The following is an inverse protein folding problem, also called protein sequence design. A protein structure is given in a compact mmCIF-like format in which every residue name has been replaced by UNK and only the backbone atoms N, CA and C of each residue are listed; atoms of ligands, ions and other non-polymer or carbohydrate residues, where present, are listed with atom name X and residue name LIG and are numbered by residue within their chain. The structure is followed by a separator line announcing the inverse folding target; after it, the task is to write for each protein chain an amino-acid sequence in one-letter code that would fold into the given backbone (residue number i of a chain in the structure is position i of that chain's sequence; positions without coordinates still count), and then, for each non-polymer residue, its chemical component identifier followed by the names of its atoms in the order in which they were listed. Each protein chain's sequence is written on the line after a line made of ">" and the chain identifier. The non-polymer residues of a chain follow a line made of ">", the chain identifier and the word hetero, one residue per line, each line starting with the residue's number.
data_IF_720019662011
#
_entry.id   IF_720019662011
#
_cell.length_a   1.000
_cell.length_b   1.000
_cell.length_c   1.000
_cell.angle_alpha   90.00
_cell.angle_beta   90.00
_cell.angle_gamma   90.00
#
_symmetry.space_group_name_H-M   'P 1'
#
loop_
_entity.id
_entity.type
_entity.pdbx_description
1 polymer ?
#
# COMPACT_ATOMS: atom_id res chain seq x y z
N UNK A 1 -1.50 -0.84 40.67
CA UNK A 1 -0.16 -2.18 40.76
C UNK A 1 -0.71 -2.77 39.23
N UNK A 2 -1.86 -2.51 38.45
CA UNK A 2 -1.88 -2.83 37.19
C UNK A 2 -1.17 -2.24 35.82
N UNK A 3 -1.32 -0.84 36.50
CA UNK A 3 -0.32 0.41 35.48
C UNK A 3 0.95 -0.18 35.83
N UNK A 4 1.96 -0.22 36.90
CA UNK A 4 3.21 -0.53 36.77
C UNK A 4 3.49 -1.73 36.44
N UNK A 5 2.99 -3.27 36.32
CA UNK A 5 2.90 -4.28 35.57
C UNK A 5 3.01 -4.00 34.13
N UNK A 6 2.26 -3.31 33.37
CA UNK A 6 1.67 -3.28 32.30
C UNK A 6 2.56 -2.28 31.42
N UNK A 7 3.55 -1.31 32.56
CA UNK A 7 5.17 -0.34 31.97
C UNK A 7 6.25 -1.43 31.84
N UNK A 8 5.78 -1.99 32.79
CA UNK A 8 7.31 -3.02 33.23
C UNK A 8 7.37 -3.88 31.84
N UNK A 9 6.07 -4.45 31.34
CA UNK A 9 6.12 -5.52 30.20
C UNK A 9 6.40 -5.09 29.04
N UNK A 10 5.57 -3.42 28.68
CA UNK A 10 6.18 -2.39 27.80
C UNK A 10 7.66 -2.17 27.66
N UNK A 11 8.31 -2.02 28.62
CA UNK A 11 9.87 -2.03 28.49
C UNK A 11 10.54 -3.17 28.51
N UNK A 12 9.98 -4.52 28.78
CA UNK A 12 10.76 -5.58 28.69
C UNK A 12 10.85 -6.28 27.27
N UNK A 13 9.28 -6.01 26.71
CA UNK A 13 8.95 -6.14 25.09
C UNK A 13 9.71 -5.41 24.25
N UNK A 14 9.82 -4.11 24.63
CA UNK A 14 11.06 -3.43 23.29
C UNK A 14 11.96 -4.26 23.48
N UNK A 15 12.81 -4.62 24.66
CA UNK A 15 14.28 -5.41 24.45
C UNK A 15 14.03 -6.47 23.84
N UNK A 16 12.80 -7.09 24.13
CA UNK A 16 13.05 -8.52 23.29
C UNK A 16 12.53 -8.67 21.56
N UNK A 17 11.95 -7.55 21.70
CA UNK A 17 12.36 -7.00 20.10
C UNK A 17 12.86 -6.18 19.27
N UNK A 18 13.58 -5.95 20.04
CA UNK A 18 15.22 -5.06 19.36
C UNK A 18 16.05 -6.51 19.18
N UNK A 19 16.31 -7.69 20.37
CA UNK A 19 17.13 -8.85 20.36
C UNK A 19 16.49 -9.57 19.24
N UNK A 20 14.98 -9.72 18.94
CA UNK A 20 14.49 -10.54 18.02
C UNK A 20 15.09 -10.04 16.48
N UNK A 21 14.52 -8.37 16.32
CA UNK A 21 14.93 -7.91 14.95
C UNK A 21 16.59 -7.86 14.45
N UNK A 22 17.51 -7.56 15.76
CA UNK A 22 18.63 -7.95 15.18
C UNK A 22 19.12 -9.39 14.73
N UNK A 23 18.71 -10.49 15.51
CA UNK A 23 18.97 -12.02 15.13
C UNK A 23 18.08 -12.27 13.55
N UNK A 24 16.67 -11.35 13.40
CA UNK A 24 16.36 -11.75 12.11
C UNK A 24 17.54 -11.05 11.17
N UNK A 25 17.77 -9.75 11.15
CA UNK A 25 18.56 -8.68 10.64
C UNK A 25 19.45 -10.21 9.99
N UNK A 26 20.68 -10.76 11.20
CA UNK A 26 21.98 -10.89 10.64
C UNK A 26 21.24 -12.55 10.23
N UNK A 27 20.62 -13.05 10.33
CA UNK A 27 20.24 -14.00 9.89
C UNK A 27 19.75 -13.94 8.59
N UNK A 28 18.98 -13.05 8.18
CA UNK A 28 18.43 -12.51 6.50
C UNK A 28 19.76 -11.93 6.10
N UNK A 29 20.53 -11.10 6.30
CA UNK A 29 21.77 -10.66 5.20
C UNK A 29 22.89 -12.55 5.52
N UNK A 30 22.99 -13.27 6.44
CA UNK A 30 23.86 -14.04 6.32
C UNK A 30 23.43 -15.23 5.14
N UNK A 31 21.67 -15.29 5.04
CA UNK A 31 21.04 -16.22 3.92
C UNK A 31 21.51 -15.60 2.97
N UNK A 32 21.00 -14.09 2.71
CA UNK A 32 20.71 -13.30 1.55
C UNK A 32 21.99 -13.46 0.55
N UNK A 33 23.92 -13.48 1.13
CA UNK A 33 24.83 -13.57 1.13
C UNK A 33 25.46 -14.41 0.47
N UNK A 34 24.86 -15.70 1.14
CA UNK A 34 25.00 -17.47 0.83
C UNK A 34 24.32 -17.22 -0.93
N UNK A 35 23.00 -16.90 -0.62
CA UNK A 35 22.21 -17.08 -1.70
C UNK A 35 22.74 -16.48 -3.30
N UNK A 36 23.22 -15.15 -2.86
CA UNK A 36 23.38 -14.50 -4.44
C UNK A 36 24.86 -13.86 -4.88
N UNK A 37 26.12 -14.39 -3.89
CA UNK A 37 27.11 -14.65 -3.90
C UNK A 37 28.05 -12.91 -4.10
N UNK A 38 28.15 -12.59 -5.34
CA UNK A 38 28.74 -11.18 -5.72
C UNK A 38 27.93 -10.65 -6.34
N UNK A 39 28.43 -9.62 -6.30
CA UNK A 39 27.43 -7.97 -6.54
C UNK A 39 27.23 -8.19 -7.95
N UNK A 40 26.55 -7.87 -8.95
CA UNK A 40 26.70 -8.19 -10.69
C UNK A 40 26.41 -6.36 -11.31
N UNK A 41 26.42 -5.25 -9.90
CA UNK A 41 26.44 -4.19 -10.64
C UNK A 41 27.79 -3.83 -11.01
N UNK A 42 28.07 -3.24 -12.14
CA UNK A 42 28.89 -2.75 -12.41
C UNK A 42 29.63 -1.31 -12.08
N UNK A 43 30.67 -1.30 -11.50
CA UNK A 43 31.00 -0.29 -10.99
C UNK A 43 31.85 1.11 -12.21
N UNK A 44 31.96 0.49 -12.77
CA UNK A 44 32.67 1.80 -14.29
C UNK A 44 31.18 2.15 -14.28
N UNK A 45 30.32 1.80 -14.86
CA UNK A 45 28.79 2.89 -14.87
C UNK A 45 28.03 3.41 -14.24
N UNK A 46 27.72 4.86 -14.52
CA UNK A 46 26.55 5.49 -13.75
C UNK A 46 25.64 4.35 -13.80
N UNK A 47 24.71 4.56 -11.88
CA UNK A 47 24.12 3.14 -11.31
C UNK A 47 22.75 4.42 -11.25
N UNK A 48 21.47 4.07 -11.85
CA UNK A 48 20.11 4.23 -11.44
C UNK A 48 19.83 3.79 -10.71
N UNK A 49 19.01 4.01 -9.13
CA UNK A 49 18.77 3.24 -8.53
C UNK A 49 16.90 3.06 -8.67
N UNK A 50 16.05 2.07 -8.58
CA UNK A 50 15.01 1.76 -8.38
C UNK A 50 14.91 1.03 -7.17
N UNK A 51 14.14 1.70 -5.95
CA UNK A 51 13.78 0.86 -4.75
C UNK A 51 12.33 -0.08 -4.79
N UNK A 52 12.44 -1.27 -4.77
CA UNK A 52 11.15 -1.79 -4.88
C UNK A 52 10.44 -2.83 -3.81
N UNK A 53 9.78 -3.83 -3.77
CA UNK A 53 9.90 -4.78 -3.00
C UNK A 53 9.74 -6.24 -4.10
N UNK A 54 9.77 -7.10 -3.44
CA UNK A 54 9.23 -8.68 -4.29
C UNK A 54 8.70 -9.52 -3.46
N UNK A 55 7.31 -10.33 -4.18
CA UNK A 55 6.36 -10.93 -3.55
C UNK A 55 6.83 -12.64 -4.48
N UNK A 56 6.44 -13.44 -3.65
CA UNK A 56 5.81 -14.72 -4.83
C UNK A 56 5.15 -14.17 -6.43
N UNK A 57 4.36 -13.60 -6.32
CA UNK A 57 3.60 -13.15 -7.91
C UNK A 57 3.85 -12.27 -7.83
N UNK A 58 5.45 -11.86 -7.91
CA UNK A 58 5.91 -10.99 -8.84
C UNK A 58 7.04 -11.88 -9.94
N UNK A 59 6.59 -13.05 -10.26
CA UNK A 59 7.18 -13.91 -10.90
C UNK A 59 5.88 -14.57 -11.86
N UNK A 60 5.53 -14.86 -13.07
CA UNK A 60 4.77 -15.29 -13.76
C UNK A 60 4.95 -16.86 -13.67
N UNK A 61 4.33 -17.53 -14.26
CA UNK A 61 4.25 -19.18 -14.60
C UNK A 61 5.79 -19.66 -14.88
N UNK A 62 5.89 -18.83 -15.85
CA UNK A 62 7.51 -18.81 -17.28
C UNK A 62 8.51 -18.10 -16.16
N UNK A 63 8.44 -17.74 -14.74
CA UNK A 63 9.14 -17.07 -14.29
C UNK A 63 9.84 -15.44 -14.45
N UNK A 64 9.23 -15.18 -16.15
CA UNK A 64 9.14 -13.66 -15.97
C UNK A 64 8.96 -12.75 -14.85
N UNK A 65 9.80 -11.96 -14.50
CA UNK A 65 9.84 -10.96 -12.96
C UNK A 65 8.95 -9.72 -14.00
N UNK A 66 8.23 -9.32 -12.82
CA UNK A 66 7.28 -8.49 -13.24
C UNK A 66 7.03 -6.87 -11.72
N UNK A 67 7.73 -6.04 -11.69
CA UNK A 67 8.04 -5.34 -11.03
C UNK A 67 6.58 -4.81 -10.10
N UNK A 68 6.11 -5.09 -9.12
CA UNK A 68 5.19 -4.78 -8.16
C UNK A 68 4.36 -3.95 -8.23
N UNK A 69 4.96 -3.08 -8.21
CA UNK A 69 4.60 -1.56 -7.92
C UNK A 69 4.57 -0.32 -9.32
N UNK A 70 6.14 -0.93 -9.92
CA UNK A 70 6.81 -0.25 -11.40
C UNK A 70 6.79 -0.89 -12.86
N UNK A 71 6.04 -1.71 -12.60
CA UNK A 71 5.97 -3.01 -13.78
C UNK A 71 7.26 -2.95 -14.14
N UNK A 72 7.28 -2.55 -15.69
CA UNK A 72 8.43 -2.50 -16.87
C UNK A 72 9.30 -1.11 -16.85
N UNK A 73 8.66 0.32 -15.69
CA UNK A 73 9.55 1.26 -15.47
C UNK A 73 11.30 0.68 -15.57
N UNK A 74 11.80 -0.18 -15.10
CA UNK A 74 13.25 -0.15 -15.33
C UNK A 74 13.45 -0.41 -16.62
N UNK A 75 12.86 -1.01 -17.09
CA UNK A 75 13.36 -1.33 -18.80
C UNK A 75 13.28 0.43 -19.40
N UNK A 76 11.82 1.01 -19.67
CA UNK A 76 12.22 2.14 -20.08
C UNK A 76 12.95 3.02 -19.22
N UNK A 77 13.75 3.35 -18.37
CA UNK A 77 14.35 4.15 -17.65
C UNK A 77 15.60 3.34 -18.22
N UNK A 78 16.19 2.24 -18.46
CA UNK A 78 17.42 2.05 -19.03
C UNK A 78 17.42 2.62 -20.78
N UNK A 79 16.43 2.63 -21.08
CA UNK A 79 16.20 2.74 -22.87
C UNK A 79 16.59 3.75 -23.10
N UNK A 80 15.51 5.16 -21.85
CA UNK A 80 16.05 6.07 -22.11
C UNK A 80 17.60 7.15 -21.50
N UNK A 81 18.36 5.94 -20.58
CA UNK A 81 19.93 6.43 -20.19
C UNK A 81 20.96 5.52 -20.88
N UNK A 82 20.19 4.81 -22.00
CA UNK A 82 21.42 4.23 -22.81
C UNK A 82 22.74 3.25 -21.90
N UNK A 83 23.24 2.96 -23.00
CA UNK A 83 24.36 2.09 -22.33
C UNK A 83 25.55 2.93 -20.99
N UNK A 84 25.47 4.49 -21.14
CA UNK A 84 26.23 4.84 -20.05
C UNK A 84 25.62 4.62 -18.78
N UNK A 85 24.90 4.17 -18.49
CA UNK A 85 23.95 3.96 -16.85
C UNK A 85 23.78 2.40 -17.01
N UNK A 86 23.58 1.98 -15.59
CA UNK A 86 23.23 0.66 -15.44
C UNK A 86 21.77 1.11 -14.44
N UNK A 87 20.69 0.51 -14.76
CA UNK A 87 19.52 0.59 -13.54
C UNK A 87 19.46 -0.66 -12.95
N UNK A 88 19.37 -0.37 -11.54
CA UNK A 88 19.36 -1.60 -10.80
C UNK A 88 18.38 -1.57 -9.88
N UNK A 89 17.63 -2.18 -9.84
CA UNK A 89 16.27 -2.01 -8.88
C UNK A 89 16.67 -3.55 -7.55
N UNK A 90 16.53 -2.89 -6.48
CA UNK A 90 17.00 -3.19 -5.34
C UNK A 90 15.56 -2.99 -4.59
N UNK A 91 15.36 -4.39 -4.10
CA UNK A 91 14.63 -5.07 -3.81
C UNK A 91 14.18 -5.73 -2.31
N UNK A 92 13.31 -5.51 -1.60
CA UNK A 92 12.87 -6.25 -0.44
C UNK A 92 11.91 -7.34 -0.39
N UNK A 93 12.04 -8.82 -0.25
CA UNK A 93 11.26 -9.67 0.38
C UNK A 93 10.06 -9.46 1.00
N UNK A 94 9.11 -9.49 0.75
CA UNK A 94 7.58 -10.03 1.27
C UNK A 94 6.91 -11.07 1.48
N UNK A 95 6.70 -11.01 2.55
CA UNK A 95 5.68 -12.26 2.94
C UNK A 95 7.05 -13.48 1.93
N UNK A 96 7.23 -15.37 2.31
CA UNK A 96 7.47 -15.90 1.26
C UNK A 96 8.78 -15.88 0.98
N UNK A 97 10.00 -14.89 1.60
CA UNK A 97 11.10 -13.77 1.26
C UNK A 97 12.15 -14.99 0.55
N UNK A 98 11.82 -15.89 0.97
CA UNK A 98 13.17 -17.47 0.43
C UNK A 98 12.99 -17.56 -1.07
N UNK A 99 11.66 -17.97 -0.95
CA UNK A 99 10.88 -18.02 -2.51
C UNK A 99 11.07 -17.52 -3.30
N UNK A 100 10.92 -16.04 -3.13
CA UNK A 100 10.94 -15.00 -3.89
C UNK A 100 12.43 -14.63 -4.46
N UNK A 101 13.62 -14.86 -3.34
CA UNK A 101 14.65 -14.41 -3.55
C UNK A 101 15.48 -15.85 -4.61
N UNK A 102 15.05 -17.05 -4.07
CA UNK A 102 15.04 -18.21 -5.34
C UNK A 102 15.04 -17.98 -6.55
N UNK A 103 13.75 -17.36 -7.20
CA UNK A 103 13.57 -16.95 -8.10
C UNK A 103 14.20 -15.92 -8.71
N UNK A 104 14.39 -14.92 -7.72
CA UNK A 104 15.16 -13.29 -8.24
C UNK A 104 16.35 -13.55 -8.76
N UNK A 105 16.78 -15.19 -8.32
CA UNK A 105 18.15 -14.99 -8.84
C UNK A 105 18.32 -15.32 -10.85
N UNK A 106 17.29 -15.80 -11.18
CA UNK A 106 17.27 -16.25 -12.18
C UNK A 106 16.82 -15.19 -13.21
N UNK A 107 16.76 -13.91 -12.72
CA UNK A 107 16.88 -12.77 -13.61
C UNK A 107 17.96 -12.64 -14.43
N UNK A 108 17.73 -12.70 -15.77
CA UNK A 108 18.84 -11.89 -16.30
C UNK A 108 18.70 -11.10 -17.47
N UNK A 109 17.37 -10.40 -17.44
CA UNK A 109 17.15 -9.49 -18.45
C UNK A 109 17.47 -7.84 -17.90
N UNK A 110 17.55 -7.76 -16.65
CA UNK A 110 17.61 -6.83 -15.62
C UNK A 110 18.18 -7.10 -14.38
N UNK A 111 18.91 -5.96 -13.98
CA UNK A 111 19.94 -6.55 -12.35
C UNK A 111 18.48 -6.31 -11.80
N UNK A 112 18.01 -7.33 -10.52
CA UNK A 112 17.58 -7.08 -9.65
C UNK A 112 18.07 -7.97 -8.57
N UNK A 113 18.52 -7.19 -7.00
CA UNK A 113 18.92 -7.56 -6.28
C UNK A 113 18.04 -7.15 -4.91
N UNK A 114 18.84 -8.25 -3.82
CA UNK A 114 17.84 -7.68 -2.77
C UNK A 114 19.06 -6.73 -1.76
N UNK A 115 18.04 -6.09 -1.08
CA UNK A 115 18.97 -4.94 -0.07
C UNK A 115 19.65 -5.75 1.04
N UNK A 116 19.19 -6.80 1.13
CA UNK A 116 19.94 -7.47 2.37
C UNK A 116 21.92 -7.72 1.79
N UNK A 117 21.99 -7.71 0.87
CA UNK A 117 23.58 -7.80 0.12
C UNK A 117 24.22 -6.74 0.28
N UNK A 118 23.53 -5.60 0.44
CA UNK A 118 24.48 -4.27 0.80
C UNK A 118 24.32 -3.88 1.95
N UNK A 119 24.09 -4.72 3.29
CA UNK A 119 23.54 -4.48 4.49
C UNK A 119 25.08 -5.21 5.13
N UNK A 120 26.13 -4.23 5.92
CA UNK A 120 26.78 -5.00 6.88
C UNK A 120 26.63 -5.79 8.27
N UNK A 121 27.27 -6.71 8.58
CA UNK A 121 27.03 -7.27 9.95
C UNK A 121 27.35 -5.94 11.06
N UNK A 122 28.16 -4.86 10.79
CA UNK A 122 28.99 -3.84 11.18
C UNK A 122 27.59 -2.76 11.48
N UNK A 123 26.92 -2.68 10.18
CA UNK A 123 25.90 -1.80 10.44
C UNK A 123 24.37 -2.52 11.18
N UNK A 124 24.10 -3.65 11.34
CA UNK A 124 23.40 -3.83 12.12
C UNK A 124 23.76 -3.96 13.72
N UNK A 125 24.95 -3.68 13.96
CA UNK A 125 25.18 -3.84 15.25
C UNK A 125 25.02 -2.21 16.17
N UNK A 126 25.91 -1.41 14.78
CA UNK A 126 25.78 -0.02 14.71
C UNK A 126 24.21 0.61 15.10
N UNK A 127 22.98 0.00 14.53
CA UNK A 127 21.59 0.50 14.06
C UNK A 127 21.53 0.04 15.56
N UNK A 128 21.38 -1.47 16.48
CA UNK A 128 21.56 -1.68 17.53
C UNK A 128 21.94 -0.74 18.40
N UNK A 129 23.54 -0.41 18.35
CA UNK A 129 23.60 0.88 19.62
C UNK A 129 22.68 2.24 19.51
N UNK A 130 22.47 2.88 17.88
CA UNK A 130 21.91 3.99 17.62
C UNK A 130 20.39 3.74 18.92
N UNK A 131 19.23 2.56 18.47
CA UNK A 131 18.47 2.39 18.61
C UNK A 131 18.84 2.26 20.64
N UNK A 132 19.41 1.57 20.98
CA UNK A 132 19.70 1.51 22.36
C UNK A 132 20.08 2.87 23.29
N UNK A 133 21.06 3.08 22.71
CA UNK A 133 21.06 5.02 22.92
C UNK A 133 19.64 5.63 22.99
N UNK A 134 19.36 5.67 22.11
CA UNK A 134 17.80 6.42 21.77
C UNK A 134 16.72 6.15 23.17
N UNK A 135 17.21 4.74 23.25
CA UNK A 135 16.07 4.13 24.37
C UNK A 135 16.16 4.54 25.86
N UNK A 136 17.72 4.75 25.76
CA UNK A 136 18.65 4.93 27.16
C UNK A 136 18.45 6.73 27.55
N UNK A 137 18.58 7.90 26.48
CA UNK A 137 18.76 8.68 26.46
C UNK A 137 17.98 9.94 26.29
N UNK A 138 17.38 9.36 25.28
CA UNK A 138 15.99 10.48 24.47
C UNK A 138 14.98 9.86 24.98
N UNK A 139 14.31 10.84 25.06
CA UNK A 139 12.92 11.11 25.03
C UNK A 139 11.89 11.70 24.00
N UNK A 140 10.88 10.97 23.96
CA UNK A 140 9.45 11.46 22.55
C UNK A 140 8.77 12.61 23.56
N UNK A 141 8.92 13.89 22.88
CA UNK A 141 8.37 14.58 24.08
C UNK A 141 6.72 14.86 23.87
N UNK A 142 5.93 14.34 24.08
CA UNK A 142 4.79 14.15 23.69
C UNK A 142 3.72 15.70 24.46
N UNK A 143 3.26 16.37 23.19
CA UNK A 143 2.78 17.83 23.71
C UNK A 143 1.92 17.58 24.34
N UNK A 144 1.72 18.91 25.01
CA UNK A 144 0.97 18.88 26.50
C UNK A 144 -0.88 18.51 26.10
N UNK A 145 -1.21 19.32 24.83
CA UNK A 145 -2.16 19.01 23.59
C UNK A 145 -1.90 18.34 22.06
N UNK A 146 -2.55 17.57 22.22
CA UNK A 146 -2.61 17.15 20.62
C UNK A 146 -4.15 16.93 20.26
N UNK A 147 -4.14 17.87 18.94
CA UNK A 147 -5.94 17.85 18.44
C UNK A 147 -5.77 16.89 17.22
N UNK A 148 -7.17 16.03 17.26
CA UNK A 148 -7.60 15.67 16.16
C UNK A 148 -8.75 15.46 16.29
N UNK A 149 -9.38 17.09 15.27
CA UNK A 149 -10.97 16.95 15.37
C UNK A 149 -11.66 17.56 16.38
N UNK A 150 -10.65 18.24 17.30
CA UNK A 150 -10.81 19.07 18.63
C UNK A 150 -10.64 17.71 19.68
N UNK A 151 -10.41 16.37 19.29
CA UNK A 151 -10.30 15.99 20.67
C UNK A 151 -8.78 15.44 21.11
N UNK A 152 -8.80 15.85 22.02
CA UNK A 152 -6.86 15.89 22.83
C UNK A 152 -6.30 14.29 22.79
N UNK A 153 -6.00 13.99 21.88
CA UNK A 153 -5.28 12.34 22.04
C UNK A 153 -3.93 12.40 22.46
N UNK A 154 -3.41 13.57 23.39
CA UNK A 154 -2.11 13.86 23.65
C UNK A 154 -1.77 12.51 24.96
N UNK A 155 -3.03 12.08 25.41
CA UNK A 155 -2.84 10.85 26.12
C UNK A 155 -2.70 9.94 25.94
N UNK A 156 -3.20 9.40 24.52
CA UNK A 156 -2.99 7.96 24.01
C UNK A 156 -1.62 8.07 23.23
N UNK A 157 -0.92 9.61 22.72
CA UNK A 157 0.32 9.53 22.51
C UNK A 157 1.60 9.28 23.27
N UNK A 158 1.02 9.87 24.63
CA UNK A 158 1.66 9.36 25.93
C UNK A 158 1.92 7.66 26.20
N UNK A 159 1.01 7.23 25.89
CA UNK A 159 0.73 6.02 26.24
C UNK A 159 1.84 4.99 25.38
N UNK A 160 1.21 5.46 24.08
CA UNK A 160 2.02 4.93 22.65
C UNK A 160 3.06 4.37 23.01
N UNK A 161 4.05 6.17 23.45
CA UNK A 161 5.06 6.31 23.46
C UNK A 161 5.98 5.61 24.82
N UNK A 162 5.44 5.54 25.55
CA UNK A 162 6.08 4.78 26.86
C UNK A 162 5.80 3.08 26.39
N UNK A 163 4.87 2.50 26.13
CA UNK A 163 4.49 1.13 25.63
C UNK A 163 5.43 0.79 24.54
N UNK A 164 5.78 1.15 23.50
CA UNK A 164 6.47 0.95 22.28
C UNK A 164 7.46 1.93 22.44
N UNK A 165 8.01 2.30 22.99
CA UNK A 165 9.68 3.04 22.49
C UNK A 165 9.08 3.82 20.80
N UNK A 166 7.95 4.70 20.80
CA UNK A 166 7.50 5.12 19.54
C UNK A 166 7.96 4.44 18.39
N UNK A 167 7.61 2.87 18.69
CA UNK A 167 7.51 2.38 17.57
C UNK A 167 9.06 1.66 16.33
N UNK A 168 10.04 2.38 17.42
CA UNK A 168 11.83 2.02 16.88
C UNK A 168 11.71 0.63 16.48
N UNK A 169 11.95 0.07 14.85
CA UNK A 169 12.53 -0.37 14.75
C UNK A 169 13.86 -1.18 14.49
N UNK A 170 14.69 -2.24 14.61
CA UNK A 170 16.24 -1.82 13.60
C UNK A 170 16.09 -1.97 12.12
N UNK A 171 15.20 -2.43 11.69
CA UNK A 171 14.75 -2.79 9.97
C UNK A 171 14.64 -1.25 9.29
N UNK A 172 14.11 -0.34 9.82
CA UNK A 172 14.28 1.06 8.88
C UNK A 172 15.47 1.75 9.69
N UNK A 173 16.19 1.61 10.99
CA UNK A 173 18.06 2.08 10.74
C UNK A 173 18.50 1.48 9.99
N UNK A 174 18.25 0.06 9.36
CA UNK A 174 19.21 -0.80 8.44
C UNK A 174 19.04 0.27 6.71
N UNK A 175 17.90 0.73 6.73
CA UNK A 175 17.55 1.60 5.58
C UNK A 175 18.60 3.15 5.65
N UNK A 176 18.93 3.58 6.42
CA UNK A 176 20.10 4.60 6.44
C UNK A 176 21.20 4.13 5.96
N UNK A 177 21.57 2.56 6.82
CA UNK A 177 22.99 2.22 5.99
C UNK A 177 22.75 1.55 4.84
N UNK A 178 21.82 1.38 4.21
CA UNK A 178 21.66 0.66 3.20
C UNK A 178 21.77 2.00 2.22
N UNK A 179 20.88 3.52 2.60
CA UNK A 179 21.14 4.26 1.51
C UNK A 179 22.58 5.18 1.54
N UNK A 180 23.33 5.15 2.60
CA UNK A 180 24.91 5.83 2.99
C UNK A 180 25.32 4.72 1.95
N UNK A 181 25.58 3.51 2.10
CA UNK A 181 26.10 2.36 1.26
C UNK A 181 26.38 2.67 -0.35
N UNK A 182 24.90 2.82 -0.53
CA UNK A 182 24.90 2.57 -1.84
C UNK A 182 25.61 3.95 -2.96
N UNK A 183 25.09 4.97 -1.98
CA UNK A 183 25.52 6.37 -2.30
C UNK A 183 27.17 6.44 -2.22
N UNK A 184 28.03 6.13 -1.43
CA UNK A 184 29.11 5.54 -0.93
C UNK A 184 29.70 4.77 -2.39
N UNK A 185 29.23 3.43 -2.61
CA UNK A 185 30.09 2.52 -3.20
C UNK A 185 30.13 2.50 -4.85
N UNK A 186 29.04 3.56 -5.18
CA UNK A 186 28.26 3.27 -6.33
C UNK A 186 28.41 5.19 -6.78
N UNK A 187 28.27 5.19 -8.15
CA UNK A 187 28.06 6.38 -9.06
C UNK A 187 26.56 6.25 -9.22
N UNK A 188 25.99 7.50 -8.13
CA UNK A 188 24.38 6.88 -8.55
C UNK A 188 24.27 8.07 -9.03
N UNK A 189 23.14 8.20 -10.30
CA UNK A 189 23.31 9.44 -11.14
C UNK A 189 21.21 9.64 -10.73
N UNK A 190 20.50 8.77 -10.01
CA UNK A 190 19.22 9.15 -9.73
C UNK A 190 18.42 7.69 -9.24
N UNK A 191 17.27 8.25 -8.42
CA UNK A 191 16.89 7.31 -7.00
C UNK A 191 14.73 7.53 -7.74
N UNK A 192 14.42 6.27 -7.81
CA UNK A 192 13.00 6.06 -8.07
C UNK A 192 12.62 4.96 -6.60
N UNK A 193 11.53 5.55 -6.00
CA UNK A 193 11.55 4.48 -4.74
C UNK A 193 9.63 4.52 -4.72
N UNK A 194 9.24 3.47 -4.10
CA UNK A 194 7.85 3.32 -3.88
C UNK A 194 7.81 4.38 -2.80
N UNK A 195 6.37 5.19 -2.46
CA UNK A 195 6.74 6.72 -1.34
C UNK A 195 5.28 6.74 -1.03
N UNK A 196 5.18 6.48 0.30
CA UNK A 196 3.76 6.15 1.22
C UNK A 196 4.11 7.17 2.37
N UNK A 197 5.16 8.24 2.94
CA UNK A 197 5.80 8.65 3.63
C UNK A 197 5.89 8.03 4.70
N UNK A 198 6.32 6.51 4.55
CA UNK A 198 6.67 5.50 5.87
C UNK A 198 8.19 5.89 6.31
N UNK A 199 8.40 5.49 7.52
CA UNK A 199 9.79 5.64 8.13
C UNK A 199 11.06 5.09 7.70
N UNK A 200 10.81 4.07 6.78
CA UNK A 200 11.75 3.48 6.51
C UNK A 200 12.35 4.16 5.02
N UNK A 201 11.68 4.67 4.59
CA UNK A 201 11.65 5.83 2.86
C UNK A 201 12.18 6.85 3.54
N UNK A 202 11.91 7.45 4.62
CA UNK A 202 12.71 8.82 5.58
C UNK A 202 14.22 8.55 5.51
N UNK A 203 14.13 7.19 6.49
CA UNK A 203 15.23 6.69 6.98
C UNK A 203 16.56 6.57 5.43
N UNK A 204 16.03 5.76 4.68
CA UNK A 204 16.41 5.85 3.04
C UNK A 204 17.44 6.69 2.15
N UNK A 205 16.18 7.65 1.99
CA UNK A 205 16.41 9.12 1.82
C UNK A 205 17.58 9.73 2.60
N UNK A 206 17.17 9.89 4.23
CA UNK A 206 18.61 10.36 4.80
C UNK A 206 19.87 9.59 4.71
N UNK A 207 20.03 8.30 4.37
CA UNK A 207 21.26 7.65 4.38
C UNK A 207 21.87 8.01 2.75
N UNK A 208 21.68 8.32 1.51
CA UNK A 208 21.96 8.79 0.34
C UNK A 208 22.18 10.27 0.60
N UNK A 209 21.33 11.39 1.39
CA UNK A 209 21.95 12.96 1.42
C UNK A 209 22.89 12.87 2.39
N UNK A 210 23.13 11.69 3.22
CA UNK A 210 24.35 12.13 3.83
C UNK A 210 25.88 11.42 3.48
N UNK A 211 25.98 11.02 1.71
CA UNK A 211 27.02 11.19 0.94
C UNK A 211 26.83 11.89 -0.20
N UNK A 212 25.43 11.84 -0.57
CA UNK A 212 25.21 12.71 -1.90
C UNK A 212 24.29 13.54 -1.97
N UNK A 213 24.17 14.49 -1.46
CA UNK A 213 22.76 15.33 -0.73
C UNK A 213 22.31 16.06 -2.32
N UNK A 214 22.96 15.93 -3.32
CA UNK A 214 22.28 16.87 -4.73
C UNK A 214 22.04 15.40 -5.20
N UNK A 215 21.69 14.16 -4.98
CA UNK A 215 21.45 13.10 -5.87
C UNK A 215 19.62 13.10 -5.91
N UNK A 216 19.24 13.38 -7.12
CA UNK A 216 17.90 13.20 -7.35
C UNK A 216 16.69 11.88 -7.00
N UNK A 217 16.11 12.16 -6.48
CA UNK A 217 15.19 10.99 -5.83
C UNK A 217 13.73 11.28 -6.07
N UNK A 218 13.01 10.53 -6.98
CA UNK A 218 11.98 10.54 -6.90
C UNK A 218 10.78 9.89 -6.34
N UNK A 219 9.71 10.26 -5.12
CA UNK A 219 8.69 9.47 -4.74
C UNK A 219 7.97 9.16 -5.91
N UNK A 220 7.92 7.53 -5.86
CA UNK A 220 6.06 6.92 -6.67
C UNK A 220 5.33 6.82 -5.71
N UNK A 221 4.25 7.22 -5.92
CA UNK A 221 3.42 7.12 -5.01
C UNK A 221 1.83 6.38 -5.91
N UNK A 222 1.83 5.00 -5.79
CA UNK A 222 1.64 4.18 -6.78
C UNK A 222 -0.06 3.43 -5.89
N UNK A 223 -0.13 3.95 -4.76
CA UNK A 223 -1.31 3.32 -3.94
C UNK A 223 -2.36 4.65 -4.18
N UNK A 224 -3.86 3.87 -3.50
CA UNK A 224 -5.04 4.45 -3.54
C UNK A 224 -4.41 5.49 -2.21
N UNK A 225 -4.62 7.27 -1.94
CA UNK A 225 -5.24 7.81 -0.75
C UNK A 225 -6.21 8.08 -0.13
N UNK A 226 -6.42 7.25 0.70
CA UNK A 226 -7.36 7.80 1.92
C UNK A 226 -7.24 8.88 2.64
N UNK A 227 -8.56 9.28 3.39
CA UNK A 227 -8.00 10.07 4.17
C UNK A 227 -7.22 9.92 5.16
N UNK A 228 -7.29 8.81 5.53
CA UNK A 228 -6.67 7.92 6.75
C UNK A 228 -5.04 7.64 6.58
N UNK A 229 -4.73 7.84 5.28
CA UNK A 229 -3.33 8.10 4.61
C UNK A 229 -2.61 9.10 5.51
N UNK A 230 -2.61 9.04 6.59
CA UNK A 230 -1.77 10.19 7.13
C UNK A 230 -0.04 10.55 6.88
N UNK A 231 0.35 9.06 6.67
CA UNK A 231 1.56 8.77 6.11
C UNK A 231 2.07 10.11 5.11
N UNK A 232 1.04 10.63 4.17
CA UNK A 232 1.47 11.21 2.90
C UNK A 232 1.23 12.84 3.15
N UNK A 233 0.72 13.09 4.73
CA UNK A 233 -0.09 14.37 4.51
C UNK A 233 0.61 14.71 5.27
N UNK A 234 1.72 15.68 4.77
CA UNK A 234 3.05 16.11 5.98
C UNK A 234 2.15 17.25 6.20
N UNK A 235 2.55 18.10 7.42
CA UNK A 235 2.40 19.28 7.78
C UNK A 235 3.60 20.20 7.16
N UNK A 236 3.59 21.45 7.67
CA UNK A 236 4.62 22.43 7.21
C UNK A 236 5.81 22.14 8.18
N UNK A 237 5.72 22.18 9.89
CA UNK A 237 6.54 21.46 10.68
C UNK A 237 7.53 20.21 9.97
N UNK A 238 6.91 19.30 9.65
CA UNK A 238 7.56 17.91 9.32
C UNK A 238 7.99 18.23 8.09
N UNK A 239 7.28 19.10 7.00
CA UNK A 239 8.37 19.00 5.42
C UNK A 239 9.97 20.17 6.28
N UNK A 240 9.98 20.77 7.59
CA UNK A 240 11.03 21.59 7.26
C UNK A 240 12.13 20.83 8.10
N UNK A 241 11.80 18.99 8.46
CA UNK A 241 12.68 18.72 9.01
C UNK A 241 12.98 17.16 8.61
N UNK A 242 11.74 16.60 8.31
CA UNK A 242 11.96 15.30 7.59
C UNK A 242 12.53 15.19 6.02
N UNK A 243 13.44 14.17 6.04
CA UNK A 243 13.96 13.87 4.68
C UNK A 243 12.88 13.49 3.73
N UNK A 244 12.84 14.40 2.55
CA UNK A 244 11.90 14.14 1.15
C UNK A 244 12.22 13.53 0.00
N UNK A 245 12.08 13.55 -0.74
CA UNK A 245 12.34 13.07 -2.40
C UNK A 245 11.94 14.65 -2.91
N UNK A 246 13.07 14.87 -4.11
CA UNK A 246 12.86 15.77 -4.34
C UNK A 246 11.43 16.22 -5.30
N UNK A 247 10.69 15.24 -5.52
CA UNK A 247 9.66 15.17 -6.11
C UNK A 247 9.08 13.88 -6.00
N UNK A 248 7.30 14.30 -6.32
CA UNK A 248 6.52 12.99 -6.00
C UNK A 248 5.34 12.85 -7.19
N UNK A 249 5.90 11.83 -8.02
CA UNK A 249 4.96 11.10 -9.06
C UNK A 249 3.89 10.29 -8.37
N UNK A 250 2.55 11.06 -8.67
CA UNK A 250 1.43 10.02 -8.34
C UNK A 250 1.05 8.90 -9.29
N UNK A 251 -0.43 8.10 -9.14
CA UNK A 251 -0.98 7.16 -10.15
C UNK A 251 -1.14 7.45 -11.20
N UNK A 252 -1.58 8.83 -11.00
CA UNK A 252 -3.02 10.05 -11.92
C UNK A 252 -3.00 11.47 -11.07
N UNK A 253 -3.89 11.59 -11.73
CA UNK A 253 -4.27 13.41 -11.53
C UNK A 253 -5.05 13.23 -10.23
N UNK A 254 -5.70 12.56 -9.94
CA UNK A 254 -6.63 12.43 -8.72
C UNK A 254 -5.49 12.36 -7.79
N UNK A 255 -4.46 11.57 -7.64
CA UNK A 255 -3.98 11.39 -6.26
C UNK A 255 -3.06 12.24 -6.64
N UNK A 256 -2.63 12.87 -7.74
CA UNK A 256 -2.13 14.62 -7.50
C UNK A 256 -3.07 15.79 -6.72
N UNK A 257 -3.69 15.41 -7.20
CA UNK A 257 -4.88 16.85 -6.62
C UNK A 257 -5.29 16.70 -4.91
N UNK A 258 -4.84 15.61 -4.76
CA UNK A 258 -5.30 15.10 -3.43
C UNK A 258 -4.22 15.28 -2.50
N UNK A 259 -3.02 15.32 -2.91
CA UNK A 259 -1.93 15.66 -2.15
C UNK A 259 -1.15 16.76 -2.15
N UNK A 260 -2.19 17.81 -3.25
CA UNK A 260 -1.97 19.23 -3.48
C UNK A 260 -2.69 20.01 -2.69
N UNK A 261 -3.89 19.49 -2.46
CA UNK A 261 -4.89 20.01 -1.59
C UNK A 261 -4.33 19.59 -0.32
N UNK A 262 -4.18 18.54 0.69
CA UNK A 262 -3.83 17.99 1.77
C UNK A 262 -2.64 18.20 2.15
N UNK A 263 -1.59 18.02 1.25
CA UNK A 263 -0.58 18.55 2.14
C UNK A 263 0.37 19.61 1.85
N UNK A 264 1.44 19.74 2.85
CA UNK A 264 2.59 20.91 2.65
C UNK A 264 3.31 20.44 2.14
N UNK A 265 3.85 19.39 1.22
CA UNK A 265 4.74 19.09 0.08
C UNK A 265 4.24 20.46 -1.22
N UNK A 266 5.68 20.90 -1.70
CA UNK A 266 5.96 21.75 -2.60
C UNK A 266 5.24 21.16 -4.41
N UNK A 267 3.90 22.01 -4.31
CA UNK A 267 2.78 21.63 -5.25
C UNK A 267 3.20 21.33 -6.39
N UNK A 268 4.23 22.39 -7.00
CA UNK A 268 5.17 22.19 -7.89
C UNK A 268 5.80 20.91 -7.96
N UNK A 269 6.19 20.28 -7.55
CA UNK A 269 6.97 19.30 -7.24
C UNK A 269 6.10 17.99 -6.60
N UNK A 270 4.70 18.02 -7.25
CA UNK A 270 3.48 16.76 -7.44
C UNK A 270 3.27 16.92 -8.96
N UNK A 271 3.78 15.58 -9.29
CA UNK A 271 2.71 15.58 -11.08
C UNK A 271 2.12 14.29 -10.74
N UNK A 272 1.41 14.68 -11.82
CA UNK A 272 0.56 13.48 -12.37
C UNK A 272 1.24 12.55 -13.25
N UNK A 273 2.06 11.35 -12.45
CA UNK A 273 2.27 10.45 -13.72
C UNK A 273 1.24 9.22 -14.38
N UNK A 274 1.70 7.64 -14.06
CA UNK A 274 0.73 6.71 -14.12
C UNK A 274 0.86 6.16 -13.25
N UNK A 275 0.12 5.03 -13.68
CA UNK A 275 -0.19 3.81 -12.48
C UNK A 275 0.13 2.41 -13.32
N UNK A 276 1.24 2.15 -13.77
CA UNK A 276 2.07 1.03 -14.35
C UNK A 276 1.53 -0.45 -13.61
N UNK A 277 1.21 -0.53 -12.43
CA UNK A 277 0.58 -1.54 -11.38
C UNK A 277 -1.55 -1.85 -12.55
N UNK A 278 -1.32 -0.65 -12.54
CA UNK A 278 -2.76 -0.75 -12.76
C UNK A 278 -3.41 -0.75 -14.57
N UNK A 279 -2.45 -0.84 -15.18
CA UNK A 279 -2.61 -0.79 -16.63
C UNK A 279 -3.89 -1.89 -17.66
N UNK A 280 -3.69 -3.02 -16.35
CA UNK A 280 -4.57 -3.77 -16.62
C UNK A 280 -6.35 -3.74 -16.47
N UNK A 281 -6.54 -2.41 -16.11
CA UNK A 281 -7.70 -1.75 -15.53
C UNK A 281 -8.40 -1.30 -17.40
N UNK A 282 -7.20 -0.92 -17.93
CA UNK A 282 -7.50 -0.51 -19.72
C UNK A 282 -8.05 -1.99 -20.71
N UNK A 283 -7.79 -2.72 -19.74
CA UNK A 283 -7.96 -3.85 -20.67
C UNK A 283 -9.57 -4.81 -20.82
N UNK A 284 -10.27 -4.05 -18.94
CA UNK A 284 -11.41 -4.20 -19.04
C UNK A 284 -12.30 -3.98 -20.31
N UNK A 285 -12.99 -4.81 -21.19
CA UNK A 285 -14.14 -4.67 -21.81
C UNK A 285 -15.65 -4.40 -21.44
N UNK A 286 -16.19 -2.98 -21.82
CA UNK A 286 -17.46 -2.90 -21.52
C UNK A 286 -18.54 -3.90 -21.51
N UNK A 287 -18.71 -5.17 -20.85
CA UNK A 287 -19.78 -5.86 -21.08
C UNK A 287 -20.87 -6.30 -20.04
N UNK A 288 -21.13 -4.71 -19.03
CA UNK A 288 -22.21 -4.95 -18.50
C UNK A 288 -23.61 -4.76 -18.52
N UNK A 289 -24.38 -5.35 -18.88
CA UNK A 289 -25.79 -5.82 -19.49
C UNK A 289 -27.18 -5.68 -18.22
N UNK A 290 -27.50 -4.53 -18.48
CA UNK A 290 -28.23 -4.22 -16.93
C UNK A 290 -29.58 -4.48 -17.05
N UNK A 291 -30.21 -5.95 -16.43
CA UNK A 291 -31.22 -6.35 -15.97
C UNK A 291 -31.68 -7.89 -17.11
N UNK A 292 -30.03 -8.48 -17.07
CA UNK A 292 -29.86 -10.12 -17.91
C UNK A 292 -29.60 -10.77 -16.45
N UNK A 293 -29.46 -10.91 -15.49
CA UNK A 293 -29.33 -11.32 -14.01
C UNK A 293 -30.37 -11.67 -13.49
N UNK A 294 -30.76 -13.05 -13.72
CA UNK A 294 -31.80 -14.05 -12.76
C UNK A 294 -32.10 -13.59 -11.68
N UNK A 295 -30.91 -12.92 -11.03
CA UNK A 295 -31.25 -12.61 -9.67
C UNK A 295 -29.94 -11.40 -9.19
N UNK A 296 -30.39 -10.49 -8.37
CA UNK A 296 -29.45 -9.12 -8.32
C UNK A 296 -28.30 -10.02 -7.40
N UNK A 297 -27.06 -9.56 -7.66
CA UNK A 297 -26.08 -10.01 -6.98
C UNK A 297 -25.23 -8.69 -5.78
N UNK A 298 -24.78 -8.75 -5.17
CA UNK A 298 -23.64 -7.81 -4.33
C UNK A 298 -22.48 -8.84 -4.11
N UNK A 299 -22.11 -7.86 -4.60
CA UNK A 299 -19.74 -8.75 -4.27
C UNK A 299 -19.69 -7.49 -3.05
N UNK A 300 -19.19 -8.25 -2.26
CA UNK A 300 -18.69 -8.00 -0.49
C UNK A 300 -17.75 -8.28 -0.64
N UNK A 301 -16.47 -7.15 -0.85
CA UNK A 301 -15.25 -7.03 -0.68
C UNK A 301 -14.73 -6.32 0.26
N UNK A 302 -13.77 -7.76 1.15
CA UNK A 302 -13.26 -7.53 2.43
C UNK A 302 -11.71 -7.31 2.16
N UNK A 303 -11.47 -6.60 3.28
CA UNK A 303 -9.96 -6.19 3.48
C UNK A 303 -9.43 -7.31 4.73
N UNK A 304 -8.19 -7.40 4.56
CA UNK A 304 -7.25 -7.64 5.13
C UNK A 304 -7.02 -7.54 6.69
N UNK A 305 -7.61 -6.88 7.24
CA UNK A 305 -7.76 -6.23 8.49
C UNK A 305 -9.32 -6.91 9.66
N UNK A 306 -9.15 -7.28 10.63
CA UNK A 306 -9.45 -7.95 11.30
C UNK A 306 -11.24 -7.23 11.67
N UNK A 307 -10.82 -6.16 11.63
CA UNK A 307 -11.85 -5.14 11.91
C UNK A 307 -13.37 -5.08 10.69
N UNK A 308 -12.51 -5.86 9.48
CA UNK A 308 -13.64 -6.07 8.47
C UNK A 308 -14.91 -7.43 8.96
N UNK A 309 -14.74 -7.80 10.28
CA UNK A 309 -15.47 -8.63 10.55
C UNK A 309 -16.85 -7.98 10.90
N UNK A 310 -16.77 -6.56 11.37
CA UNK A 310 -18.07 -5.90 11.26
C UNK A 310 -18.70 -5.67 10.02
N UNK A 311 -18.31 -5.37 8.99
CA UNK A 311 -19.08 -5.59 7.40
C UNK A 311 -19.35 -6.71 7.17
N UNK A 312 -18.96 -7.93 7.80
CA UNK A 312 -19.08 -9.31 7.77
C UNK A 312 -20.36 -9.65 8.43
N UNK A 313 -21.13 -9.08 9.91
CA UNK A 313 -22.06 -9.04 10.75
C UNK A 313 -22.94 -8.34 9.97
N UNK A 314 -22.45 -7.40 9.70
CA UNK A 314 -24.03 -6.40 8.73
C UNK A 314 -24.41 -7.61 7.50
N UNK A 315 -23.70 -7.85 6.47
CA UNK A 315 -23.61 -8.53 5.22
C UNK A 315 -24.58 -10.02 6.22
N UNK A 316 -24.38 -10.80 7.01
CA UNK A 316 -24.92 -11.62 7.55
C UNK A 316 -26.06 -11.28 8.20
N UNK A 317 -26.52 -10.12 8.60
CA UNK A 317 -28.07 -10.03 9.11
C UNK A 317 -28.85 -9.23 7.55
N UNK A 318 -28.11 -8.63 7.13
CA UNK A 318 -28.83 -8.47 5.46
C UNK A 318 -28.87 -9.18 4.67
N UNK A 319 -28.09 -10.36 4.61
CA UNK A 319 -28.81 -11.78 3.56
C UNK A 319 -29.81 -12.22 4.32
N UNK A 320 -30.01 -12.31 5.78
CA UNK A 320 -31.46 -13.18 6.17
C UNK A 320 -32.73 -11.76 6.14
N UNK A 321 -32.75 -10.93 6.03
CA UNK A 321 -33.79 -10.11 6.05
C UNK A 321 -34.21 -9.81 3.87
N UNK A 322 -33.11 -10.15 3.30
CA UNK A 322 -32.97 -10.36 1.87
C UNK A 322 -32.87 -11.41 0.88
N UNK A 323 -33.59 -12.32 1.38
CA UNK A 323 -33.36 -13.61 0.75
C UNK A 323 -33.64 -13.78 -0.96
N UNK A 324 -33.93 -12.54 -1.19
CA UNK A 324 -34.02 -12.77 -3.03
C UNK A 324 -32.76 -12.32 -3.08
N UNK A 325 -32.07 -11.75 -2.83
CA UNK A 325 -30.34 -10.94 -3.10
C UNK A 325 -29.42 -12.16 -2.79
N UNK A 326 -28.46 -12.28 -3.75
CA UNK A 326 -27.43 -13.08 -3.54
C UNK A 326 -26.30 -12.31 -3.28
N UNK A 327 -25.53 -13.03 -2.21
CA UNK A 327 -24.03 -12.18 -2.00
C UNK A 327 -22.78 -12.90 -1.91
N UNK A 328 -21.97 -12.45 -3.22
CA UNK A 328 -20.71 -13.25 -2.88
C UNK A 328 -19.51 -12.09 -2.34
N UNK A 329 -19.22 -13.07 -1.35
CA UNK A 329 -17.85 -12.36 -0.46
C UNK A 329 -16.56 -13.01 -1.46
N UNK A 330 -15.96 -12.00 -1.32
CA UNK A 330 -14.66 -12.04 -2.05
C UNK A 330 -13.87 -11.69 -0.99
N UNK A 331 -12.75 -12.39 0.06
CA UNK A 331 -11.81 -12.81 0.89
C UNK A 331 -10.62 -11.70 0.34
N UNK A 332 -9.89 -11.22 1.25
CA UNK A 332 -8.33 -10.51 1.15
C UNK A 332 -7.43 -11.51 0.64
N UNK A 333 -6.55 -11.66 0.41
CA UNK A 333 -5.88 -12.65 0.22
C UNK A 333 -4.96 -13.15 1.77
N UNK A 334 -4.60 -12.05 2.09
CA UNK A 334 -4.37 -12.24 3.90
C UNK A 334 -5.01 -12.82 4.57
N UNK A 335 -6.31 -12.88 4.62
CA UNK A 335 -7.25 -12.99 5.29
C UNK A 335 -8.47 -13.82 5.32
N UNK A 336 -8.31 -15.58 5.35
CA UNK A 336 -9.57 -16.23 5.21
C UNK A 336 -10.51 -15.13 5.30
N UNK A 337 -12.22 -15.89 4.87
CA UNK A 337 -12.76 -15.49 5.42
C UNK A 337 -13.44 -16.55 6.50
N UNK A 338 -13.11 -17.67 6.70
CA UNK A 338 -13.06 -18.71 7.82
C UNK A 338 -12.67 -18.34 9.41
N UNK A 339 -11.74 -17.13 8.81
CA UNK A 339 -10.27 -17.12 10.22
C UNK A 339 -11.65 -15.57 10.97
N UNK A 340 -12.02 -15.07 9.81
CA UNK A 340 -13.21 -13.86 10.28
C UNK A 340 -14.35 -14.76 10.78
N UNK A 341 -14.83 -15.50 10.31
CA UNK A 341 -16.57 -16.12 10.57
C UNK A 341 -15.99 -16.76 12.21
N UNK A 342 -14.77 -17.77 12.50
CA UNK A 342 -14.49 -17.64 13.51
C UNK A 342 -14.22 -16.84 14.76
N UNK A 343 -13.93 -15.42 14.42
CA UNK A 343 -13.35 -14.44 15.35
C UNK A 343 -14.90 -14.01 15.50
N UNK A 344 -15.81 -13.92 14.70
CA UNK A 344 -17.13 -13.59 15.42
C UNK A 344 -18.14 -14.66 15.53
N UNK A 345 -17.41 -15.73 16.38
CA UNK A 345 -18.29 -17.25 17.34
C UNK A 345 -19.04 -17.74 15.70
N UNK A 346 -19.21 -17.74 13.88
CA UNK A 346 -20.45 -18.02 13.46
C UNK A 346 -18.74 -19.56 12.69
N UNK A 347 -20.07 -19.95 11.55
CA UNK A 347 -19.52 -20.89 10.38
C UNK A 347 -19.96 -21.27 9.71
N UNK A 348 -18.95 -21.57 8.56
CA UNK A 348 -19.50 -22.02 6.91
C UNK A 348 -21.20 -22.42 7.14
N UNK A 349 -21.58 -23.44 7.66
CA UNK A 349 -22.56 -24.31 7.68
C UNK A 349 -23.80 -23.11 8.18
N UNK A 350 -23.63 -22.36 8.94
CA UNK A 350 -24.72 -21.77 9.75
C UNK A 350 -24.98 -20.37 8.75
N UNK A 351 -24.32 -20.13 7.69
CA UNK A 351 -24.57 -19.17 6.90
C UNK A 351 -26.05 -19.11 6.38
N UNK A 352 -26.48 -17.55 5.78
CA UNK A 352 -28.14 -17.73 4.85
C UNK A 352 -27.30 -18.35 3.95
N UNK A 353 -28.32 -18.95 3.09
CA UNK A 353 -27.94 -19.49 1.82
C UNK A 353 -27.91 -19.26 0.15
N UNK A 354 -28.50 -17.85 0.72
CA UNK A 354 -27.82 -16.97 -0.20
C UNK A 354 -26.68 -16.04 -0.08
N UNK A 355 -25.71 -16.02 0.68
CA UNK A 355 -24.39 -16.18 0.61
C UNK A 355 -23.30 -17.11 0.36
N UNK A 356 -22.55 -16.82 -0.92
CA UNK A 356 -21.58 -17.76 -1.56
C UNK A 356 -20.35 -16.56 -0.96
N UNK A 357 -19.09 -17.74 -0.97
CA UNK A 357 -17.69 -17.18 -1.18
C UNK A 357 -16.88 -17.50 -2.51
N UNK A 358 -16.34 -16.45 -2.96
CA UNK A 358 -15.69 -16.33 -3.98
C UNK A 358 -14.52 -17.49 -4.28
N UNK A 359 -14.06 -18.09 -5.05
CA UNK A 359 -13.33 -19.09 -5.78
C UNK A 359 -12.44 -18.30 -6.73
N UNK A 360 -13.06 -17.02 -7.28
CA UNK A 360 -12.27 -16.92 -8.43
C UNK A 360 -10.62 -16.56 -8.14
N UNK A 361 -9.87 -16.39 -8.82
CA UNK A 361 -8.77 -15.98 -8.67
C UNK A 361 -8.57 -14.35 -9.18
N UNK A 362 -8.77 -14.06 -10.32
CA UNK A 362 -8.84 -12.62 -10.93
C UNK A 362 -10.42 -12.00 -10.47
N UNK A 363 -10.11 -10.85 -9.41
CA UNK A 363 -11.40 -9.92 -9.46
C UNK A 363 -12.24 -9.79 -10.23
N UNK A 364 -12.19 -9.60 -11.42
CA UNK A 364 -12.80 -8.91 -12.70
C UNK A 364 -13.76 -9.89 -12.79
N UNK A 365 -13.51 -11.22 -12.58
CA UNK A 365 -14.27 -12.70 -13.07
C UNK A 365 -15.31 -12.74 -11.93
N UNK A 366 -15.16 -12.23 -10.90
CA UNK A 366 -16.13 -11.90 -9.72
C UNK A 366 -17.22 -10.56 -9.82
N UNK A 367 -16.63 -9.45 -10.48
CA UNK A 367 -17.10 -8.08 -10.64
C UNK A 367 -17.96 -8.79 -12.35
N UNK A 368 -17.82 -9.07 -13.10
CA UNK A 368 -18.38 -9.92 -14.41
C UNK A 368 -19.88 -10.57 -13.67
N UNK A 369 -19.96 -11.21 -12.80
CA UNK A 369 -20.80 -11.49 -12.10
C UNK A 369 -22.08 -10.78 -11.12
N UNK A 370 -21.54 -9.95 -10.66
CA UNK A 370 -22.36 -9.02 -9.68
C UNK A 370 -22.88 -7.51 -10.39
N UNK A 371 -24.02 -7.36 -9.73
CA UNK A 371 -24.32 -6.19 -9.82
C UNK A 371 -24.31 -5.10 -9.44
N UNK A 372 -23.27 -4.86 -8.17
CA UNK A 372 -23.45 -3.48 -7.04
C UNK A 372 -22.02 -3.95 -6.26
N UNK A 373 -21.09 -3.68 -6.02
CA UNK A 373 -20.24 -3.75 -4.62
C UNK A 373 -20.42 -2.90 -3.72
N UNK A 374 -19.94 -4.15 -2.44
CA UNK A 374 -20.41 -3.43 -1.18
C UNK A 374 -18.99 -3.51 -0.42
N UNK A 375 -18.40 -2.23 -0.24
CA UNK A 375 -17.16 -2.25 0.05
C UNK A 375 -16.42 -1.63 1.79
N UNK A 376 -15.65 -1.70 2.37
CA UNK A 376 -15.67 -0.69 3.38
C UNK A 376 -13.87 0.35 2.76
N UNK A 377 -13.00 -0.12 2.60
CA UNK A 377 -11.76 0.26 2.36
C UNK A 377 -10.44 -0.13 1.17
N UNK A 378 -11.39 -1.09 0.63
CA UNK A 378 -10.82 -2.06 -0.44
C UNK A 378 -10.43 -1.21 -1.70
N UNK A 379 -9.37 -1.23 -2.89
CA UNK A 379 -8.93 -0.67 -3.88
C UNK A 379 -9.52 -1.74 -4.64
N UNK A 380 -10.26 -2.59 -4.82
CA UNK A 380 -11.26 -3.34 -5.60
C UNK A 380 -12.28 -2.39 -5.70
N UNK A 381 -12.73 -1.67 -4.41
CA UNK A 381 -13.77 -0.67 -5.28
C UNK A 381 -13.38 -0.09 -7.11
N UNK A 382 -12.49 0.57 -7.02
CA UNK A 382 -11.82 1.14 -8.26
C UNK A 382 -12.12 0.33 -9.46
N UNK A 383 -11.71 -1.03 -9.21
CA UNK A 383 -12.21 -1.89 -10.15
C UNK A 383 -13.29 -1.99 -10.81
N UNK A 384 -14.09 -2.05 -9.77
CA UNK A 384 -15.78 -2.30 -9.71
C UNK A 384 -16.07 -0.68 -10.47
N UNK A 385 -15.56 0.05 -10.24
CA UNK A 385 -16.10 1.67 -10.85
C UNK A 385 -15.82 1.22 -12.86
N UNK A 386 -13.86 0.81 -12.35
CA UNK A 386 -13.81 0.70 -13.91
C UNK A 386 -14.58 -0.23 -14.92
N UNK A 387 -15.45 -1.19 -14.09
CA UNK A 387 -15.91 -1.77 -14.55
C UNK A 387 -17.76 -1.45 -14.92
N UNK A 388 -17.99 -0.27 -14.74
CA UNK A 388 -19.08 0.17 -14.57
C UNK A 388 -19.93 -0.26 -13.69
N UNK A 389 -19.46 -0.53 -12.38
CA UNK A 389 -20.27 -1.22 -11.61
C UNK A 389 -21.11 -0.08 -10.35
N UNK A 390 -21.92 0.43 -9.89
CA UNK A 390 -22.08 1.07 -9.09
C UNK A 390 -21.55 0.34 -7.56
N UNK A 391 -21.22 1.24 -6.53
CA UNK A 391 -20.60 1.00 -5.81
C UNK A 391 -21.55 1.53 -4.02
N UNK A 392 -21.29 1.02 -2.93
CA UNK A 392 -22.07 0.93 -1.83
C UNK A 392 -20.82 1.02 -0.34
N UNK A 393 -20.72 1.99 -0.23
CA UNK A 393 -19.44 2.17 1.22
C UNK A 393 -20.11 1.77 2.23
N UNK A 394 -19.62 0.88 2.88
CA UNK A 394 -19.58 0.92 4.24
C UNK A 394 -19.33 1.72 5.28
N UNK A 395 -20.10 2.67 5.85
CA UNK A 395 -19.52 3.87 6.64
C UNK A 395 -19.71 3.63 8.40
N UNK A 396 -18.67 3.07 8.74
CA UNK A 396 -17.98 2.83 10.22
C UNK A 396 -18.54 3.80 11.20
N UNK A 397 -18.93 4.79 10.60
CA UNK A 397 -18.69 6.65 11.46
C UNK A 397 -17.15 6.81 12.15
N UNK A 398 -16.06 6.40 10.68
CA UNK A 398 -14.69 6.35 11.76
C UNK A 398 -14.40 7.81 11.33
N UNK A 399 -13.91 8.61 12.47
CA UNK A 399 -13.20 9.77 11.98
C UNK A 399 -12.46 10.32 10.86
N UNK A 400 -11.51 9.89 10.38
CA UNK A 400 -10.84 9.66 9.21
C UNK A 400 -11.32 8.19 8.63
N UNK A 401 -12.51 8.71 7.23
CA UNK A 401 -11.97 7.84 6.10
C UNK A 401 -10.81 6.85 5.32
N UNK A 402 -11.08 5.58 5.77
CA UNK A 402 -10.43 4.86 5.09
C UNK A 402 -10.90 4.71 3.30
N UNK A 403 -12.13 5.26 2.88
CA UNK A 403 -12.31 5.20 1.48
C UNK A 403 -11.72 5.64 0.60
N UNK A 404 -11.15 4.68 -0.11
CA UNK A 404 -10.23 5.14 -1.56
C UNK A 404 -10.93 6.63 -2.31
N UNK A 405 -12.30 6.34 -2.26
CA UNK A 405 -13.30 6.97 -3.33
C UNK A 405 -13.42 8.05 -2.56
N UNK A 406 -13.38 8.70 -1.44
CA UNK A 406 -13.45 9.62 -0.43
C UNK A 406 -13.97 10.93 -1.26
N UNK A 407 -13.72 11.53 -2.13
CA UNK A 407 -13.80 12.73 -3.20
C UNK A 407 -14.92 12.73 -3.81
N UNK A 408 -15.03 10.80 -4.24
CA UNK A 408 -16.34 10.86 -5.73
C UNK A 408 -17.69 10.20 -4.76
N UNK A 409 -18.72 10.23 -4.95
CA UNK A 409 -19.88 10.16 -5.00
C UNK A 409 -21.23 10.31 -5.92
N UNK A 410 -20.21 10.15 -7.45
CA UNK A 410 -21.16 10.21 -8.37
C UNK A 410 -22.28 8.57 -8.72
N UNK A 411 -21.38 7.62 -8.33
CA UNK A 411 -21.92 6.59 -8.84
C UNK A 411 -21.54 5.56 -7.29
N UNK A 412 -21.31 5.76 -6.37
CA UNK A 412 -21.41 5.78 -5.30
C UNK A 412 -22.36 6.06 -3.96
N UNK A 413 -22.81 4.88 -2.81
CA UNK A 413 -23.65 5.28 -1.89
C UNK A 413 -23.25 4.73 -0.74
N UNK A 414 -24.00 5.34 0.26
CA UNK A 414 -23.08 4.73 1.66
C UNK A 414 -24.58 4.49 2.34
N UNK A 415 -23.95 2.89 3.51
CA UNK A 415 -25.00 2.80 4.25
C UNK A 415 -23.80 2.60 5.66
N UNK A 416 -24.99 2.65 6.73
CA UNK A 416 -23.93 2.87 8.05
C UNK A 416 -24.33 1.08 8.82
N UNK A 417 -23.79 0.98 9.59
CA UNK A 417 -24.16 -0.61 10.68
C UNK A 417 -25.61 -1.23 11.01
N UNK A 418 -26.32 0.17 11.25
CA UNK A 418 -27.71 0.33 11.44
C UNK A 418 -29.13 1.08 10.38
N UNK A 419 -28.15 0.89 8.77
CA UNK A 419 -28.95 1.53 7.93
C UNK A 419 -29.75 -0.18 6.94
N UNK A 420 -30.88 -0.35 6.65
CA UNK A 420 -31.14 -1.59 5.82
C UNK A 420 -30.31 -0.88 4.33
N UNK A 421 -29.45 -2.04 3.75
CA UNK A 421 -29.20 -2.38 2.73
C UNK A 421 -30.62 -1.94 1.64
N UNK A 422 -31.44 -2.36 1.78
CA UNK A 422 -32.42 -2.82 0.70
C UNK A 422 -32.99 -1.20 0.39
N UNK A 423 -33.10 -0.01 1.38
CA UNK A 423 -33.17 1.32 0.50
C UNK A 423 -32.25 1.87 -0.42
N UNK A 424 -30.55 1.55 -0.12
CA UNK A 424 -29.80 2.00 -1.25
C UNK A 424 -29.96 0.84 -2.37
N UNK A 425 -30.17 -0.47 -2.31
CA UNK A 425 -30.13 -1.08 -3.44
C UNK A 425 -32.10 -0.70 -4.39
N UNK A 426 -32.37 -0.79 -3.82
CA UNK A 426 -34.03 -0.26 -4.32
C UNK A 426 -33.49 1.35 -5.00
N UNK A 427 -32.39 2.23 -4.57
CA UNK A 427 -32.42 3.51 -5.53
C UNK A 427 -31.80 2.80 -6.66
N UNK A 428 -30.86 2.12 -6.72
CA UNK A 428 -29.49 1.90 -8.08
C UNK A 428 -30.62 0.98 -8.70
N UNK A 429 -31.93 0.14 -8.46
CA UNK A 429 -31.83 -1.17 -9.19
C UNK A 429 -33.93 -0.03 -9.73
N UNK A 430 -34.26 1.10 -9.24
CA UNK A 430 -35.08 2.20 -9.70
C UNK A 430 -34.19 3.18 -10.50
N UNK A 431 -32.87 2.73 -10.69
CA UNK A 431 -32.47 4.44 -11.83
C UNK A 431 -32.87 3.69 -13.10
N UNK A 432 -33.30 5.13 -13.80
CA UNK A 432 -33.16 4.54 -15.56
C UNK A 432 -31.89 4.08 -16.35
N UNK A 433 -32.19 3.62 -17.23
CA UNK A 433 -30.37 3.34 -17.74
C UNK A 433 -29.39 4.33 -18.29
N UNK A 434 -30.68 5.73 -18.58
CA UNK A 434 -29.51 7.07 -19.14
C UNK A 434 -29.07 7.13 -17.92
N UNK A 435 -29.43 7.14 -16.41
CA UNK A 435 -29.09 7.95 -15.39
C UNK A 435 -27.93 7.09 -15.53
N UNK A 436 -27.95 5.52 -15.12
CA UNK A 436 -27.13 4.56 -14.76
C UNK A 436 -26.02 4.14 -15.50
N UNK A 437 -26.00 4.60 -16.81
CA UNK A 437 -24.93 4.96 -18.29
C UNK A 437 -24.26 6.06 -17.60
N UNK A 438 -25.03 7.27 -17.58
CA UNK A 438 -24.89 8.70 -16.95
C UNK A 438 -23.41 8.47 -15.73
N UNK A 439 -23.88 7.79 -14.93
CA UNK A 439 -23.30 7.64 -14.14
C UNK A 439 -21.92 7.05 -13.68
N UNK A 440 -22.05 5.81 -14.38
CA UNK A 440 -21.29 4.52 -14.86
C UNK A 440 -19.53 4.90 -15.93
N UNK A 441 -20.27 5.97 -16.15
CA UNK A 441 -18.97 6.73 -17.48
C UNK A 441 -18.83 8.08 -16.80
N UNK A 442 -19.36 8.69 -15.39
CA UNK A 442 -18.20 9.58 -14.69
C UNK A 442 -17.51 8.77 -13.79
N UNK A 443 -17.76 7.70 -13.44
CA UNK A 443 -17.23 6.36 -12.47
C UNK A 443 -15.75 6.31 -13.40
N UNK A 444 -15.61 5.27 -14.95
CA UNK A 444 -14.94 5.23 -15.19
C UNK A 444 -13.64 6.48 -15.86
N UNK A 445 -14.42 7.46 -15.86
CA UNK A 445 -13.57 8.80 -16.14
C UNK A 445 -12.83 9.07 -14.34
N UNK A 446 -13.37 8.60 -13.80
CA UNK A 446 -12.70 9.35 -12.46
C UNK A 446 -11.56 8.09 -12.46
N UNK A 447 -11.78 6.90 -12.37
CA UNK A 447 -10.70 6.12 -12.24
C UNK A 447 -9.31 6.41 -13.25
N UNK A 448 -9.95 6.66 -14.78
CA UNK A 448 -9.06 6.29 -15.15
C UNK A 448 -8.24 7.88 -15.42
N UNK A 449 -8.53 8.76 -14.58
CA UNK A 449 -7.76 10.17 -13.90
C UNK A 449 -7.17 9.75 -12.55
N UNK A 450 -7.64 8.61 -12.21
CA UNK A 450 -6.76 8.46 -10.72
C UNK A 450 -5.75 7.57 -10.97
N UNK A 451 -6.25 6.69 -12.02
CA UNK A 451 -4.65 5.40 -12.43
C UNK A 451 -4.65 6.04 -13.93
N UNK A 452 -3.40 7.02 -14.07
CA UNK A 452 -3.40 7.27 -15.44
C UNK A 452 -2.68 6.07 -16.70
N UNK A 453 -3.32 6.17 -17.57
CA UNK A 453 -2.87 5.37 -18.34
C UNK A 453 -1.33 5.60 -18.85
N UNK A 454 -0.11 4.54 -18.59
CA UNK A 454 0.96 4.52 -18.98
C UNK A 454 1.58 5.33 -20.74
N UNK A 455 1.95 6.47 -21.03
CA UNK A 455 2.58 6.90 -21.86
C UNK A 455 3.77 7.34 -21.73
N UNK A 456 4.71 7.24 -22.87
CA UNK A 456 6.18 7.90 -22.81
C UNK A 456 6.14 9.29 -21.82
N UNK A 457 5.49 10.27 -22.19
CA UNK A 457 5.69 11.65 -21.60
C UNK A 457 5.15 11.75 -20.00
N UNK A 458 4.20 10.29 -19.58
CA UNK A 458 4.17 10.08 -17.98
C UNK A 458 5.51 9.29 -17.44
N UNK A 459 5.92 8.40 -18.36
CA UNK A 459 7.14 7.91 -17.60
C UNK A 459 8.56 8.57 -17.85
N UNK A 460 8.38 9.77 -18.81
CA UNK A 460 9.26 10.58 -18.33
C UNK A 460 9.67 11.51 -16.90
N UNK A 461 8.69 11.56 -16.29
CA UNK A 461 8.70 12.22 -15.31
C UNK A 461 9.39 11.48 -14.34
N UNK A 462 9.39 9.91 -14.19
CA UNK A 462 11.02 9.33 -13.26
C UNK A 462 12.18 9.48 -13.67
N UNK A 463 12.45 9.95 -14.97
CA UNK A 463 13.62 10.23 -15.61
C UNK A 463 14.46 11.65 -15.13
N UNK A 464 13.34 12.49 -15.97
CA UNK A 464 13.62 14.00 -15.60
C UNK A 464 13.67 14.56 -14.65
#
# INVERSE_FOLDING_TARGET
>A
ISNFKNRLMGFINIWINLAKGIFFSLANVIQTRIMFGRNKIDKNKSVFLIKSWVFAKSFSKNGVYKDPFCNDLAIHIQDKLGDDAQVVTIAQGYNERYKSYQKMRNITDRVVLPIEIFINLKDIFLAAISITYFLLFSSIKVPSKALILDCNIAPALREIVKTSGGFIQISEYLYYFLGRRLASDYKLCGCVMSYEGNHWEKMFILGIRSINPDLRIVGHHHSVIPQAAAGVFLSEDELSIAPMPDKIITSGLISSNILKRYSAFPKENIHPGCAPLYQYLYSYEDSYDRGKTVSYMVLVMLEGLLETEILVKYVINQARLLPDIKFLIRSHPSLSFESILKNIGGNLLNLPTNIKVSKCKKVSEDVKRCDVGLYWQTATSIEMLMMGRPLIWFDRGDVLSLDPLFEFDSFKWSVTPNMPLSTVLEEIQNMTDGEFFSRSSKGKEYVSQYFNKCSENSLNYFVN
#
